data_IF_406735019878
#
_entry.id   IF_406735019878
#
_cell.length_a   1.000
_cell.length_b   1.000
_cell.length_c   1.000
_cell.angle_alpha   90.00
_cell.angle_beta   90.00
_cell.angle_gamma   90.00
#
_symmetry.space_group_name_H-M   'P 1'
#
loop_
_entity.id
_entity.type
_entity.pdbx_description
1 polymer ?
#
# COMPACT_ATOMS: atom_id res chain seq x y z
N UNK A 1 -25.78 -4.01 -4.96
CA UNK A 1 -25.41 -2.95 -5.29
C UNK A 1 -23.92 -2.87 -4.61
N UNK A 2 -23.41 -2.15 -5.46
CA UNK A 2 -21.60 -1.81 -4.21
C UNK A 2 -21.97 -0.08 -4.03
N UNK A 3 -21.95 -0.59 -2.14
CA UNK A 3 -22.45 0.98 -1.84
C UNK A 3 -20.65 1.70 -1.64
N UNK A 4 -20.74 2.68 -2.36
CA UNK A 4 -19.57 3.94 -2.87
C UNK A 4 -19.34 3.93 -1.33
N UNK A 5 -20.44 4.29 -0.97
CA UNK A 5 -20.14 5.24 0.71
C UNK A 5 -19.12 4.20 1.57
N UNK A 6 -19.26 2.91 1.96
CA UNK A 6 -18.78 1.89 2.71
C UNK A 6 -17.34 1.80 2.13
N UNK A 7 -16.93 1.76 0.95
CA UNK A 7 -15.90 1.36 -0.08
C UNK A 7 -15.10 2.48 0.53
N UNK A 8 -15.22 3.62 0.41
CA UNK A 8 -14.33 4.83 0.60
C UNK A 8 -14.36 5.28 2.28
N UNK A 9 -15.16 4.38 3.01
CA UNK A 9 -15.32 4.42 4.77
C UNK A 9 -13.91 3.10 4.63
N UNK A 10 -14.09 2.52 4.23
CA UNK A 10 -13.23 1.41 4.34
C UNK A 10 -11.63 1.85 4.01
N UNK A 11 -11.82 2.62 2.56
CA UNK A 11 -9.91 2.73 2.04
C UNK A 11 -9.78 3.99 3.06
N UNK A 12 -10.42 4.77 3.41
CA UNK A 12 -10.00 5.97 4.76
C UNK A 12 -9.80 4.77 5.99
N UNK A 13 -10.25 3.75 6.10
CA UNK A 13 -9.63 3.11 7.68
C UNK A 13 -8.59 2.76 7.16
N UNK A 14 -8.48 1.95 6.41
CA UNK A 14 -6.85 0.96 6.18
C UNK A 14 -5.70 2.12 5.87
N UNK A 15 -6.24 3.12 5.10
CA UNK A 15 -5.31 3.99 4.87
C UNK A 15 -4.70 4.78 5.89
N UNK A 16 -5.49 4.76 7.35
CA UNK A 16 -5.06 5.26 8.33
C UNK A 16 -4.27 4.36 9.44
N UNK A 17 -4.77 3.14 9.32
CA UNK A 17 -3.91 1.86 9.74
C UNK A 17 -2.22 1.63 9.21
N UNK A 18 -2.31 1.85 7.35
CA UNK A 18 -1.30 1.73 6.74
C UNK A 18 -0.04 2.55 7.13
N UNK A 19 -0.15 3.82 6.94
CA UNK A 19 0.55 5.20 7.75
C UNK A 19 1.03 4.89 9.41
N UNK A 20 0.08 4.53 10.52
CA UNK A 20 0.50 4.00 11.35
C UNK A 20 1.89 3.09 11.47
N UNK A 21 1.30 1.69 10.75
CA UNK A 21 2.00 1.03 10.66
C UNK A 21 3.71 1.46 9.91
N UNK A 22 3.75 2.32 8.85
CA UNK A 22 4.74 2.82 7.82
C UNK A 22 5.85 3.60 9.22
N UNK A 23 4.58 4.50 9.53
CA UNK A 23 5.66 4.97 10.70
C UNK A 23 5.79 4.27 11.72
N UNK A 24 5.53 3.32 12.37
CA UNK A 24 6.14 2.14 13.15
C UNK A 24 7.34 1.45 12.73
N UNK A 25 7.29 1.36 11.24
CA UNK A 25 8.12 0.42 10.72
C UNK A 25 7.94 -1.17 10.45
N UNK A 26 6.36 -1.09 10.72
CA UNK A 26 5.78 -2.39 10.29
C UNK A 26 5.95 -1.98 9.19
N UNK A 27 6.32 -2.65 7.77
CA UNK A 27 6.70 -2.74 6.86
C UNK A 27 5.58 -3.39 6.07
N UNK A 28 5.71 -5.08 6.96
CA UNK A 28 4.67 -5.74 6.31
C UNK A 28 3.05 -5.68 6.74
N UNK A 29 2.97 -4.90 7.93
CA UNK A 29 1.25 -4.16 7.93
C UNK A 29 1.48 -3.10 7.58
N UNK A 30 2.18 -2.12 6.93
CA UNK A 30 1.69 -1.10 6.29
C UNK A 30 1.68 -1.30 4.60
N UNK A 31 2.64 -2.27 4.25
CA UNK A 31 1.84 -3.18 2.55
C UNK A 31 0.90 -3.37 2.65
N UNK A 32 0.19 -4.45 3.62
CA UNK A 32 -0.68 -5.17 3.72
C UNK A 32 -2.05 -3.88 3.76
N UNK A 33 -1.69 -2.98 4.57
CA UNK A 33 -3.28 -2.01 5.00
C UNK A 33 -3.15 -1.00 3.17
N UNK A 34 -1.82 -0.07 2.80
CA UNK A 34 -1.94 0.27 1.79
C UNK A 34 -2.76 -0.53 0.23
N UNK A 35 -2.40 -1.47 0.13
CA UNK A 35 -2.46 -2.23 -0.49
C UNK A 35 -4.42 -2.27 -0.24
N UNK A 36 -5.16 -2.94 0.44
CA UNK A 36 -6.17 -2.92 0.91
C UNK A 36 -7.01 -1.43 0.98
N UNK A 37 -6.27 -0.28 1.00
CA UNK A 37 -6.87 0.93 0.96
C UNK A 37 -6.54 0.90 -0.47
N UNK A 38 -6.15 0.81 -1.00
CA UNK A 38 -5.99 1.01 -3.00
C UNK A 38 -7.04 0.04 -3.31
N UNK A 39 -7.07 -0.87 -3.22
CA UNK A 39 -8.14 -1.82 -4.09
C UNK A 39 -9.69 -1.00 -3.23
N UNK A 40 -9.84 -0.67 -2.36
CA UNK A 40 -11.56 -0.90 -1.78
C UNK A 40 -11.34 0.90 -2.55
N UNK A 41 -10.67 1.84 -2.80
CA UNK A 41 -10.99 2.67 -3.39
C UNK A 41 -11.13 2.71 -4.48
N UNK A 42 -10.12 2.20 -5.62
CA UNK A 42 -10.27 2.15 -6.64
C UNK A 42 -11.43 0.95 -7.18
N UNK A 43 -12.14 -0.09 -6.45
CA UNK A 43 -13.71 -0.30 -6.65
C UNK A 43 -14.73 0.76 -6.47
N UNK A 44 -14.33 1.93 -5.35
CA UNK A 44 -15.40 3.12 -5.72
C UNK A 44 -15.11 3.54 -6.72
N UNK A 45 -13.92 4.18 -7.32
CA UNK A 45 -13.85 4.69 -8.55
C UNK A 45 -14.03 4.60 -10.06
N UNK A 46 -14.19 2.80 -10.01
CA UNK A 46 -14.48 1.92 -10.82
C UNK A 46 -16.22 1.91 -10.81
N UNK A 47 -16.90 2.72 -9.71
CA UNK A 47 -18.33 2.49 -10.04
C UNK A 47 -18.58 4.00 -10.13
N UNK A 48 -17.64 5.15 -9.57
CA UNK A 48 -18.01 6.09 -10.23
C UNK A 48 -16.61 7.49 -9.92
N UNK A 49 -16.30 7.70 -11.51
CA UNK A 49 -15.05 7.96 -11.87
C UNK A 49 -15.06 9.55 -11.34
N UNK A 50 -16.02 9.69 -11.10
CA UNK A 50 -16.47 11.21 -10.77
C UNK A 50 -15.41 11.62 -9.10
N UNK A 51 -15.38 11.14 -8.84
CA UNK A 51 -15.01 10.85 -7.21
C UNK A 51 -13.35 10.96 -7.26
N UNK A 52 -12.89 12.15 -6.33
CA UNK A 52 -11.58 12.70 -6.96
C UNK A 52 -10.77 11.97 -5.90
N UNK A 53 -10.74 10.90 -5.92
CA UNK A 53 -10.11 9.91 -5.52
C UNK A 53 -8.93 8.92 -5.83
N UNK A 54 -8.27 9.36 -7.58
CA UNK A 54 -7.61 8.63 -7.93
C UNK A 54 -5.76 8.80 -7.68
N UNK A 55 -5.71 10.07 -7.25
CA UNK A 55 -4.50 10.17 -7.43
C UNK A 55 -3.66 9.57 -6.01
N UNK A 56 -4.85 9.68 -4.95
CA UNK A 56 -4.98 8.87 -3.75
C UNK A 56 -4.64 7.35 -3.89
N UNK A 57 -5.06 6.54 -4.61
CA UNK A 57 -5.04 5.35 -5.31
C UNK A 57 -3.63 4.98 -5.71
N UNK A 58 -3.25 5.86 -6.63
CA UNK A 58 -2.26 5.65 -7.19
C UNK A 58 -0.98 5.99 -6.31
N UNK A 59 -0.71 7.10 -5.30
CA UNK A 59 0.10 7.59 -4.16
C UNK A 59 0.31 6.17 -2.93
N UNK A 60 -1.07 5.53 -2.98
CA UNK A 60 -1.34 4.16 -1.82
C UNK A 60 -0.31 3.02 -2.62
N UNK A 61 -0.64 2.37 -3.87
CA UNK A 61 0.00 1.74 -4.68
C UNK A 61 1.60 2.18 -4.72
N UNK A 62 2.14 3.07 -5.00
CA UNK A 62 3.14 3.45 -4.86
C UNK A 62 4.19 3.06 -3.77
N UNK A 63 3.59 3.73 -2.89
CA UNK A 63 3.94 3.63 -1.41
C UNK A 63 4.15 2.12 -1.24
N UNK A 64 3.26 1.52 -1.20
CA UNK A 64 3.08 -0.47 -0.87
C UNK A 64 4.62 -0.91 -1.99
N UNK A 65 4.26 -0.52 -3.17
CA UNK A 65 5.13 -1.01 -4.07
C UNK A 65 7.04 -0.37 -3.49
N UNK A 66 7.52 0.61 -3.31
CA UNK A 66 8.60 1.12 -2.20
C UNK A 66 8.95 0.01 -1.15
N UNK A 67 7.45 0.18 -0.20
CA UNK A 67 8.01 -0.90 0.94
C UNK A 67 8.53 -1.74 0.84
N UNK A 68 7.50 -2.77 -0.42
CA UNK A 68 7.99 -4.00 -0.93
C UNK A 68 9.28 -4.49 -1.00
N UNK A 69 9.80 -3.16 -2.30
CA UNK A 69 11.10 -3.09 -2.63
C UNK A 69 12.14 -3.21 -1.55
N UNK A 70 11.82 -2.02 -0.13
CA UNK A 70 12.80 -1.83 0.96
C UNK A 70 12.77 -3.33 1.99
N UNK A 71 11.74 -4.04 1.75
CA UNK A 71 11.27 -5.64 2.49
C UNK A 71 12.54 -6.45 1.91
N UNK A 72 12.78 -6.19 0.46
CA UNK A 72 13.56 -7.63 -0.05
C UNK A 72 15.22 -6.86 -0.21
N UNK A 73 15.36 -5.46 -0.08
CA UNK A 73 16.60 -5.14 0.01
C UNK A 73 17.03 -5.19 1.38
N UNK A 74 16.53 -5.40 2.60
CA UNK A 74 16.72 -5.74 3.94
C UNK A 74 17.47 -7.12 3.66
N UNK A 75 16.63 -8.05 2.80
CA UNK A 75 16.80 -9.21 3.12
C UNK A 75 18.08 -9.90 2.31
N UNK A 76 18.66 -9.05 1.60
CA UNK A 76 19.78 -9.25 1.00
C UNK A 76 21.03 -8.83 1.14
N UNK A 77 21.04 -7.68 2.57
CA UNK A 77 22.58 -8.04 2.93
C UNK A 77 23.09 -8.51 4.09
N UNK A 78 23.45 -10.32 3.16
CA UNK A 78 24.28 -11.44 3.53
C UNK A 78 25.15 -10.95 2.39
N UNK A 79 25.95 -10.60 2.60
CA UNK A 79 27.53 -10.62 1.83
C UNK A 79 27.71 -11.38 0.93
N UNK A 80 27.06 -11.86 -0.26
CA UNK A 80 27.85 -12.64 -1.48
C UNK A 80 29.32 -12.54 -1.15
N UNK A 81 30.14 -13.02 -0.74
CA UNK A 81 31.43 -13.20 -0.20
C UNK A 81 31.88 -13.41 -2.10
N UNK A 82 32.94 -12.35 -2.67
CA UNK A 82 33.60 -12.75 -3.72
C UNK A 82 34.96 -13.97 -3.02
N UNK A 83 34.47 -14.52 -3.94
CA UNK A 83 36.11 -15.78 -3.67
C UNK A 83 36.02 -15.73 -5.45
N UNK A 84 37.18 -14.57 -5.71
CA UNK A 84 38.38 -15.22 -6.87
C UNK A 84 38.91 -16.07 -6.53
N UNK A 85 39.30 -17.09 -7.20
CA UNK A 85 40.71 -17.55 -7.58
C UNK A 85 40.20 -18.61 -8.48
#
# INVERSE_FOLDING_TARGET
MVDIQSLCDDGRKFATEAVKYDEAGDIEQAIFFYSEASDALLKAWSVDNSLNIRSKVENYIARAEELYQHKGNDSVKKPLKSSQQ
#
